data_IF_535117303584
#
_entry.id   IF_535117303584
#
_cell.length_a   1.000
_cell.length_b   1.000
_cell.length_c   1.000
_cell.angle_alpha   90.00
_cell.angle_beta   90.00
_cell.angle_gamma   90.00
#
_symmetry.space_group_name_H-M   'P 1'
#
loop_
_entity.id
_entity.type
_entity.pdbx_description
1 polymer ?
#
# COMPACT_ATOMS: atom_id res chain seq x y z
N UNK A 1 -14.06 2.79 -32.55
CA UNK A 1 -13.60 3.98 -31.84
C UNK A 1 -14.97 4.97 -31.79
N UNK A 2 -15.54 4.61 -30.50
CA UNK A 2 -16.46 5.83 -29.96
C UNK A 2 -16.06 6.77 -28.69
N UNK A 3 -15.25 7.74 -29.31
CA UNK A 3 -14.80 8.92 -28.19
C UNK A 3 -16.80 9.45 -27.63
N UNK A 4 -17.09 8.85 -26.46
CA UNK A 4 -17.73 9.92 -26.35
C UNK A 4 -17.66 11.07 -25.70
N UNK A 5 -18.39 11.74 -26.80
CA UNK A 5 -18.06 13.60 -26.24
C UNK A 5 -19.18 13.92 -25.55
N UNK A 6 -18.66 14.55 -24.03
CA UNK A 6 -19.55 14.92 -23.22
C UNK A 6 -19.50 16.47 -23.64
N UNK A 7 -20.74 16.56 -23.42
CA UNK A 7 -21.62 18.03 -24.44
C UNK A 7 -20.89 18.91 -23.67
N UNK A 8 -19.95 20.06 -24.58
CA UNK A 8 -19.06 21.10 -23.96
C UNK A 8 -20.30 22.30 -23.10
N UNK A 9 -20.31 22.65 -22.18
CA UNK A 9 -21.08 23.69 -21.72
C UNK A 9 -21.68 24.69 -22.76
N UNK A 10 -22.59 25.02 -23.05
CA UNK A 10 -23.12 26.17 -23.89
C UNK A 10 -22.45 27.76 -23.53
N UNK A 11 -22.40 27.90 -22.38
CA UNK A 11 -21.53 29.08 -21.84
C UNK A 11 -20.10 29.26 -22.68
N UNK A 12 -19.64 27.94 -22.56
CA UNK A 12 -17.85 28.00 -23.40
C UNK A 12 -18.44 28.16 -24.81
N UNK A 13 -18.72 27.40 -25.33
CA UNK A 13 -19.06 27.66 -27.04
C UNK A 13 -20.02 29.01 -27.29
N UNK A 14 -20.84 29.36 -26.41
CA UNK A 14 -20.79 31.03 -26.54
C UNK A 14 -20.33 32.43 -26.37
N UNK A 15 -19.54 32.41 -25.60
CA UNK A 15 -18.26 32.86 -25.42
C UNK A 15 -16.69 33.10 -26.43
N UNK A 16 -16.65 31.42 -26.98
CA UNK A 16 -15.77 31.34 -27.89
C UNK A 16 -16.30 32.08 -29.56
N UNK A 17 -17.58 31.86 -29.39
CA UNK A 17 -18.01 32.45 -31.11
C UNK A 17 -17.74 34.20 -30.65
N UNK A 18 -18.15 34.62 -29.59
CA UNK A 18 -17.95 35.93 -28.87
C UNK A 18 -16.73 37.23 -28.95
N UNK A 19 -15.74 35.28 -28.76
CA UNK A 19 -14.53 36.68 -28.85
C UNK A 19 -13.60 35.79 -29.79
N UNK A 20 -13.84 35.31 -30.81
CA UNK A 20 -13.70 34.34 -32.47
C UNK A 20 -12.51 33.46 -31.14
N UNK A 21 -12.61 33.23 -29.98
CA UNK A 21 -11.42 31.27 -29.63
C UNK A 21 -12.22 30.59 -30.34
N UNK A 22 -11.40 29.37 -30.83
CA UNK A 22 -11.44 28.32 -31.11
C UNK A 22 -12.07 27.19 -29.64
N UNK A 23 -13.23 26.94 -29.88
CA UNK A 23 -13.67 26.19 -28.95
C UNK A 23 -12.94 25.03 -28.09
N UNK A 24 -11.69 24.79 -29.02
CA UNK A 24 -10.75 23.44 -28.68
C UNK A 24 -9.70 23.65 -28.19
N UNK A 25 -9.41 25.70 -28.00
CA UNK A 25 -8.49 25.89 -27.70
C UNK A 25 -8.40 26.10 -25.87
N UNK A 26 -7.91 25.15 -25.25
CA UNK A 26 -8.66 25.03 -23.74
C UNK A 26 -7.41 25.18 -22.91
N UNK A 27 -6.47 26.03 -23.47
CA UNK A 27 -4.99 25.99 -22.26
C UNK A 27 -5.02 27.16 -21.34
N UNK A 28 -4.30 27.14 -20.46
CA UNK A 28 -4.72 28.13 -19.39
C UNK A 28 -4.80 29.68 -19.64
N UNK A 29 -4.17 30.33 -20.09
CA UNK A 29 -4.19 31.43 -20.16
C UNK A 29 -5.70 31.65 -21.05
N UNK A 30 -5.92 30.96 -21.92
CA UNK A 30 -7.60 30.69 -22.13
C UNK A 30 -8.51 30.63 -21.16
N UNK A 31 -8.34 29.85 -20.42
CA UNK A 31 -9.37 29.35 -19.62
C UNK A 31 -9.14 30.94 -18.20
N UNK A 32 -8.19 31.50 -18.30
CA UNK A 32 -8.12 32.36 -17.26
C UNK A 32 -8.58 33.53 -17.40
N UNK A 33 -8.93 34.02 -19.00
CA UNK A 33 -9.60 35.10 -20.10
C UNK A 33 -10.76 34.78 -19.55
N UNK A 34 -11.49 33.40 -20.41
CA UNK A 34 -12.86 32.93 -19.90
C UNK A 34 -13.30 33.44 -18.67
N UNK A 35 -12.41 32.98 -17.39
CA UNK A 35 -12.73 33.20 -15.86
C UNK A 35 -13.37 34.52 -15.96
N UNK A 36 -12.28 35.49 -16.59
CA UNK A 36 -11.96 36.85 -15.71
C UNK A 36 -13.75 37.66 -16.95
N UNK A 37 -13.92 37.80 -17.98
CA UNK A 37 -14.94 37.57 -19.03
C UNK A 37 -16.00 37.79 -18.59
N UNK A 38 -16.50 36.04 -18.38
CA UNK A 38 -17.48 35.39 -18.79
C UNK A 38 -18.30 35.58 -17.04
N UNK A 39 -16.72 35.21 -15.77
CA UNK A 39 -17.54 34.91 -14.70
C UNK A 39 -18.19 33.00 -14.62
N UNK A 40 -17.44 32.41 -15.09
CA UNK A 40 -18.81 31.32 -14.81
C UNK A 40 -18.23 30.47 -13.63
N UNK A 41 -19.00 29.69 -14.07
CA UNK A 41 -19.38 28.86 -12.09
C UNK A 41 -18.51 27.83 -12.28
N UNK A 42 -17.80 27.28 -10.52
CA UNK A 42 -16.74 26.13 -10.83
C UNK A 42 -17.22 25.06 -11.76
N UNK A 43 -18.22 25.00 -11.61
CA UNK A 43 -19.00 23.79 -12.05
C UNK A 43 -18.09 23.49 -13.71
N UNK A 44 -18.47 24.51 -14.28
CA UNK A 44 -19.01 25.32 -15.95
C UNK A 44 -17.01 25.12 -16.33
N UNK A 45 -16.15 25.34 -15.38
CA UNK A 45 -14.66 25.73 -15.48
C UNK A 45 -14.18 24.53 -15.25
N UNK A 46 -14.89 23.78 -14.69
CA UNK A 46 -14.15 22.03 -14.48
C UNK A 46 -14.82 21.24 -15.63
N UNK A 47 -15.42 21.68 -16.26
CA UNK A 47 -16.39 20.54 -17.44
C UNK A 47 -15.51 20.74 -19.02
N UNK A 48 -14.72 21.98 -18.82
CA UNK A 48 -14.01 22.59 -19.94
C UNK A 48 -12.81 22.33 -19.61
N UNK A 49 -12.20 22.53 -18.39
CA UNK A 49 -10.93 22.17 -18.42
C UNK A 49 -10.37 20.61 -19.78
N UNK A 50 -9.28 20.72 -19.80
CA UNK A 50 -8.82 19.63 -20.65
C UNK A 50 -8.50 18.81 -19.38
N UNK A 51 -9.15 17.48 -19.61
CA UNK A 51 -8.74 16.29 -19.05
C UNK A 51 -7.02 16.01 -19.02
N UNK A 52 -6.34 16.98 -18.77
CA UNK A 52 -4.70 16.35 -19.21
C UNK A 52 -4.61 15.11 -18.40
N UNK A 53 -4.62 13.97 -19.05
CA UNK A 53 -4.18 12.46 -18.55
C UNK A 53 -2.84 12.61 -18.69
N UNK A 54 -2.57 13.61 -17.71
CA UNK A 54 -1.25 13.15 -16.78
C UNK A 54 -2.18 12.41 -15.71
N UNK A 55 -1.01 10.78 -15.99
CA UNK A 55 -1.43 9.59 -14.93
C UNK A 55 -1.58 10.39 -13.24
N UNK A 56 -3.03 10.04 -13.05
CA UNK A 56 -3.84 10.71 -11.82
C UNK A 56 -3.13 9.94 -10.92
N UNK A 57 -1.90 10.24 -10.39
CA UNK A 57 -1.69 9.53 -9.05
C UNK A 57 -1.53 10.66 -7.94
N UNK A 58 -2.73 10.98 -7.36
CA UNK A 58 -3.41 12.36 -6.60
C UNK A 58 -2.35 12.08 -5.46
N UNK A 59 -2.41 10.36 -4.95
CA UNK A 59 -1.56 10.50 -3.64
C UNK A 59 -0.06 10.53 -3.98
N UNK A 60 0.83 10.04 -5.70
CA UNK A 60 1.79 10.22 -5.41
C UNK A 60 2.93 11.33 -5.17
N UNK A 61 4.07 11.16 -3.88
CA UNK A 61 4.47 12.09 -3.50
C UNK A 61 5.22 13.23 -4.67
N UNK A 62 4.97 14.37 -4.11
CA UNK A 62 4.64 15.39 -5.83
C UNK A 62 6.64 14.93 -5.81
N UNK A 63 7.64 14.71 -4.96
CA UNK A 63 8.72 14.63 -5.22
C UNK A 63 9.42 13.70 -5.86
N UNK A 64 8.15 12.81 -6.06
CA UNK A 64 8.51 11.31 -6.91
C UNK A 64 7.72 11.36 -8.14
N UNK A 65 7.33 12.37 -8.79
CA UNK A 65 6.41 12.34 -10.14
C UNK A 65 7.15 12.83 -11.12
N UNK A 66 8.33 13.06 -11.01
CA UNK A 66 9.33 13.76 -12.16
C UNK A 66 10.04 12.37 -12.01
N UNK A 67 10.11 11.41 -11.91
CA UNK A 67 11.01 10.37 -11.45
C UNK A 67 10.94 8.85 -11.82
N UNK A 68 11.07 8.83 -13.35
CA UNK A 68 10.45 7.57 -14.39
C UNK A 68 10.87 5.93 -13.45
N UNK A 69 11.89 6.47 -12.49
CA UNK A 69 12.15 5.14 -12.32
C UNK A 69 11.95 5.39 -10.31
N UNK A 70 11.24 5.89 -9.77
CA UNK A 70 10.85 6.64 -8.24
C UNK A 70 10.42 4.87 -7.39
N UNK A 71 9.85 4.63 -8.51
CA UNK A 71 8.54 3.10 -7.66
C UNK A 71 9.68 2.49 -7.80
N UNK A 72 10.41 1.83 -8.67
CA UNK A 72 11.35 0.73 -8.61
C UNK A 72 12.76 0.96 -7.53
N UNK A 73 12.97 1.95 -7.67
CA UNK A 73 14.32 2.49 -6.45
C UNK A 73 13.35 2.36 -5.09
N UNK A 74 12.44 2.99 -5.21
CA UNK A 74 11.45 2.93 -3.82
C UNK A 74 11.13 1.24 -3.14
N UNK A 75 10.52 0.25 -4.38
CA UNK A 75 10.79 -1.00 -4.43
C UNK A 75 11.63 -2.06 -3.81
N UNK A 76 12.87 -1.48 -4.68
CA UNK A 76 14.71 -1.87 -4.28
C UNK A 76 14.72 -1.54 -3.05
N UNK A 77 14.55 -0.18 -2.46
CA UNK A 77 15.18 0.28 -1.04
C UNK A 77 14.19 -0.03 0.11
N UNK A 78 12.95 -0.96 -0.34
CA UNK A 78 12.13 -1.29 0.43
C UNK A 78 12.74 -2.85 1.04
N UNK A 79 13.02 -3.70 -0.25
CA UNK A 79 13.51 -4.80 -0.43
C UNK A 79 14.59 -5.66 0.11
N UNK A 80 15.36 -4.17 0.16
CA UNK A 80 16.66 -3.90 0.66
C UNK A 80 17.03 -4.10 2.28
N UNK A 81 15.92 -3.43 2.64
CA UNK A 81 15.90 -2.62 4.24
C UNK A 81 14.92 -4.17 4.85
N UNK A 82 13.74 -5.23 4.06
CA UNK A 82 13.50 -6.33 4.38
C UNK A 82 14.23 -7.25 4.36
N UNK A 83 15.42 -7.00 4.05
CA UNK A 83 16.40 -7.76 3.91
C UNK A 83 17.62 -8.15 4.92
N UNK A 84 17.41 -7.16 5.77
CA UNK A 84 18.27 -6.69 6.69
C UNK A 84 18.42 -7.23 8.18
N UNK A 85 18.86 -8.56 8.07
CA UNK A 85 19.13 -8.88 9.46
C UNK A 85 18.87 -8.43 10.52
N UNK A 86 19.51 -7.55 11.40
CA UNK A 86 19.17 -6.43 12.13
C UNK A 86 17.78 -6.21 12.20
N UNK A 87 16.98 -5.64 11.05
CA UNK A 87 15.94 -5.38 11.30
C UNK A 87 14.61 -6.24 11.47
N UNK A 88 14.01 -5.91 13.00
CA UNK A 88 12.98 -6.12 13.94
C UNK A 88 11.74 -7.09 12.75
N UNK A 89 11.42 -7.67 13.16
CA UNK A 89 10.03 -8.67 12.17
C UNK A 89 9.02 -7.17 12.32
N UNK A 90 8.30 -6.67 12.74
CA UNK A 90 7.27 -5.95 13.19
C UNK A 90 8.11 -4.65 11.68
N UNK A 91 8.98 -4.24 11.88
CA UNK A 91 9.43 -3.28 10.69
C UNK A 91 9.25 -3.61 9.68
N UNK A 92 9.94 -4.86 8.80
CA UNK A 92 9.37 -5.78 8.17
C UNK A 92 8.68 -5.28 7.64
N UNK A 93 7.14 -5.90 8.72
CA UNK A 93 5.53 -5.94 7.95
C UNK A 93 5.46 -4.49 7.54
N UNK A 94 5.81 -3.48 8.57
CA UNK A 94 5.21 -1.91 8.18
C UNK A 94 5.62 -1.86 6.73
N UNK A 95 7.05 -2.41 6.38
CA UNK A 95 8.21 -2.38 5.24
C UNK A 95 7.04 -2.59 4.16
N UNK A 96 6.79 -4.03 4.15
CA UNK A 96 6.29 -4.54 3.42
C UNK A 96 4.67 -4.01 3.32
N UNK A 97 3.57 -3.54 3.95
CA UNK A 97 2.70 -2.67 4.09
C UNK A 97 2.87 -1.17 3.21
N UNK A 98 4.26 -0.55 3.80
CA UNK A 98 4.48 0.81 2.77
C UNK A 98 5.06 0.45 0.99
N UNK A 99 5.29 -0.36 1.34
CA UNK A 99 5.71 -0.79 -0.34
C UNK A 99 4.64 -1.24 -1.24
N UNK A 100 3.68 -2.01 -0.64
CA UNK A 100 2.30 -2.09 -1.25
C UNK A 100 1.64 -0.88 -1.28
N UNK A 101 1.66 -0.33 -0.34
CA UNK A 101 0.89 1.12 -0.71
C UNK A 101 1.35 2.09 -1.35
N UNK A 102 2.98 2.08 -1.98
CA UNK A 102 3.16 2.96 -2.95
C UNK A 102 2.82 2.25 -4.42
N UNK A 103 2.85 0.90 -4.54
CA UNK A 103 2.42 0.64 -5.67
C UNK A 103 0.87 0.37 -6.04
N UNK A 104 0.16 1.09 -4.84
CA UNK A 104 -1.21 0.69 -5.38
C UNK A 104 -1.69 2.56 -5.14
N UNK A 105 -0.68 3.47 -5.35
CA UNK A 105 -0.72 5.16 -5.25
C UNK A 105 0.05 5.82 -6.39
N UNK A 106 0.97 4.92 -6.86
CA UNK A 106 1.97 5.27 -7.85
C UNK A 106 1.24 5.73 -9.50
N UNK A 107 1.74 6.11 -10.30
CA UNK A 107 1.77 6.11 -11.40
C UNK A 107 1.24 4.69 -12.18
N UNK A 108 0.57 4.61 -12.77
CA UNK A 108 0.39 3.65 -13.84
C UNK A 108 1.61 3.22 -14.76
N UNK A 109 1.71 4.64 -15.54
CA UNK A 109 3.01 4.37 -16.29
C UNK A 109 4.41 4.07 -15.46
N UNK A 110 4.26 4.14 -13.72
CA UNK A 110 5.31 3.27 -13.41
C UNK A 110 5.65 1.98 -12.76
N UNK A 111 4.07 1.31 -13.48
CA UNK A 111 3.59 0.39 -13.12
C UNK A 111 2.92 -0.20 -11.67
N UNK A 112 1.86 1.38 -10.87
CA UNK A 112 1.23 1.36 -10.30
C UNK A 112 -0.10 1.40 -10.39
N UNK A 113 -1.22 1.71 -9.54
CA UNK A 113 -2.36 1.52 -9.89
C UNK A 113 -3.10 2.85 -9.84
N UNK A 114 -2.28 3.84 -9.27
CA UNK A 114 -2.69 5.52 -9.41
C UNK A 114 -4.11 5.74 -8.78
N UNK A 115 -4.28 4.72 -7.68
CA UNK A 115 -5.25 5.08 -6.48
C UNK A 115 -5.37 6.44 -5.83
N UNK A 116 -5.97 7.27 -5.48
CA UNK A 116 -6.36 8.05 -4.17
C UNK A 116 -5.98 7.24 -2.96
N UNK A 117 -6.30 8.43 -2.19
CA UNK A 117 -5.73 7.82 -0.69
C UNK A 117 -7.05 7.17 -0.20
N UNK A 118 -8.16 7.49 -0.76
CA UNK A 118 -10.04 7.23 -0.03
C UNK A 118 -9.92 5.85 -1.02
N UNK A 119 -9.60 5.77 -2.13
CA UNK A 119 -9.60 4.32 -3.35
C UNK A 119 -8.38 3.50 -2.55
N UNK A 120 -7.34 3.80 -2.01
CA UNK A 120 -6.57 2.62 -1.66
C UNK A 120 -6.48 2.23 -0.37
N UNK A 121 -7.28 2.95 0.71
CA UNK A 121 -7.86 2.70 2.14
C UNK A 121 -9.03 1.83 2.20
N UNK A 122 -10.29 1.99 0.97
CA UNK A 122 -11.07 0.99 0.85
C UNK A 122 -10.95 0.17 -0.28
N UNK A 123 -9.43 -0.16 -0.33
CA UNK A 123 -9.04 -1.39 -1.58
C UNK A 123 -9.49 -2.45 -0.94
N UNK A 124 -10.71 -3.32 -1.20
CA UNK A 124 -10.82 -4.53 -0.76
C UNK A 124 -10.43 -5.72 -1.56
N UNK A 125 -10.59 -7.28 -1.43
CA UNK A 125 -9.76 -8.20 -1.95
C UNK A 125 -10.13 -8.51 -3.49
N UNK A 126 -11.98 -8.28 -3.67
CA UNK A 126 -12.37 -8.83 -4.79
C UNK A 126 -11.93 -7.33 -6.35
N UNK A 127 -11.86 -6.10 -5.17
CA UNK A 127 -11.14 -5.13 -6.30
C UNK A 127 -9.90 -5.08 -6.51
N UNK A 128 -8.90 -5.36 -5.67
CA UNK A 128 -7.81 -6.06 -6.22
C UNK A 128 -7.17 -6.76 -6.97
N UNK A 129 -8.18 -8.19 -6.75
CA UNK A 129 -7.78 -8.90 -7.85
C UNK A 129 -8.67 -8.56 -9.42
N UNK A 130 -9.34 -7.52 -9.24
CA UNK A 130 -9.89 -7.28 -11.23
C UNK A 130 -9.03 -5.85 -11.04
N UNK A 131 -7.99 -5.33 -10.59
CA UNK A 131 -7.05 -4.36 -11.02
C UNK A 131 -5.52 -5.19 -10.71
N UNK A 132 -5.30 -6.13 -10.16
CA UNK A 132 -3.82 -7.18 -10.45
C UNK A 132 -3.55 -7.08 -11.69
N UNK A 133 -3.95 -7.38 -12.23
CA UNK A 133 -3.31 -7.64 -14.16
C UNK A 133 -2.94 -6.45 -14.74
N UNK A 134 -3.23 -4.94 -14.01
CA UNK A 134 -3.17 -3.79 -14.33
C UNK A 134 -1.99 -3.39 -13.72
N UNK A 135 -1.31 -3.89 -13.19
CA UNK A 135 0.16 -3.68 -11.89
C UNK A 135 1.34 -4.29 -13.25
N UNK A 136 2.82 -3.28 -12.98
CA UNK A 136 3.33 -3.36 -13.33
C UNK A 136 4.54 -4.61 -13.15
N UNK A 137 5.15 -5.50 -14.12
CA UNK A 137 6.19 -6.37 -13.67
C UNK A 137 7.40 -5.69 -13.72
N UNK A 138 8.81 -6.15 -13.25
CA UNK A 138 10.21 -5.49 -13.35
C UNK A 138 10.82 -6.83 -13.98
N UNK A 139 12.18 -6.82 -14.57
CA UNK A 139 12.97 -7.96 -14.52
C UNK A 139 13.45 -8.69 -13.40
N UNK A 140 14.15 -7.61 -12.47
CA UNK A 140 14.71 -7.34 -11.52
C UNK A 140 13.23 -7.77 -10.05
N UNK A 141 13.14 -8.97 -9.28
CA UNK A 141 12.70 -9.04 -8.49
C UNK A 141 12.32 -8.54 -7.36
N UNK A 142 13.48 -7.71 -6.86
CA UNK A 142 13.92 -6.59 -6.15
C UNK A 142 13.02 -5.29 -6.26
N UNK A 143 12.80 -4.97 -7.33
CA UNK A 143 12.58 -4.02 -8.04
C UNK A 143 10.71 -3.87 -8.76
N UNK A 144 10.30 -5.51 -8.28
CA UNK A 144 9.06 -5.39 -9.62
C UNK A 144 7.96 -5.37 -8.60
N UNK A 145 6.62 -4.47 -8.70
CA UNK A 145 5.62 -4.14 -8.37
C UNK A 145 4.28 -5.42 -7.79
N UNK A 146 4.51 -5.83 -9.19
CA UNK A 146 3.83 -7.44 -8.66
C UNK A 146 4.38 -8.11 -7.61
N UNK A 147 5.31 -8.25 -7.47
CA UNK A 147 6.37 -8.73 -6.23
C UNK A 147 5.97 -8.12 -5.12
N UNK A 148 6.08 -6.73 -5.41
CA UNK A 148 5.69 -6.18 -3.66
C UNK A 148 4.28 -6.37 -3.06
N UNK A 149 3.04 -6.43 -4.09
CA UNK A 149 1.90 -6.80 -3.86
C UNK A 149 1.67 -8.09 -3.54
N UNK A 150 2.33 -9.73 -3.93
CA UNK A 150 2.41 -10.53 -3.69
C UNK A 150 3.01 -10.85 -2.44
N UNK A 151 4.00 -10.03 -1.65
CA UNK A 151 4.88 -9.87 -0.76
C UNK A 151 3.76 -9.60 0.52
N UNK A 152 2.92 -8.81 -0.02
CA UNK A 152 1.90 -8.28 1.32
C UNK A 152 0.74 -9.40 1.15
N UNK A 153 0.28 -9.32 -0.13
CA UNK A 153 -0.81 -11.17 0.34
C UNK A 153 -0.24 -12.00 0.79
N UNK A 154 0.46 -12.78 0.94
CA UNK A 154 1.30 -13.44 1.52
C UNK A 154 0.76 -13.34 2.91
N UNK A 155 1.66 -12.21 3.78
CA UNK A 155 1.26 -12.11 5.03
C UNK A 155 -0.56 -11.88 5.41
N UNK A 156 -1.82 -11.19 4.58
CA UNK A 156 -2.86 -11.02 4.88
C UNK A 156 -3.30 -12.28 4.89
N UNK A 157 -2.82 -13.16 3.67
CA UNK A 157 -3.04 -14.75 3.77
C UNK A 157 -2.60 -15.42 4.87
N UNK A 158 -1.41 -15.46 5.82
CA UNK A 158 -0.89 -16.07 6.64
C UNK A 158 -2.02 -15.07 7.84
N UNK A 159 -1.84 -14.24 7.69
CA UNK A 159 -2.96 -13.74 9.07
C UNK A 159 -4.36 -14.12 9.15
N UNK A 160 -5.27 -14.33 8.26
CA UNK A 160 -6.61 -15.26 8.21
C UNK A 160 -6.80 -16.15 8.33
N UNK A 161 -6.08 -17.27 7.88
CA UNK A 161 -5.35 -18.19 7.93
C UNK A 161 -4.45 -19.20 9.18
N UNK A 162 -3.76 -18.34 9.89
CA UNK A 162 -2.66 -19.19 10.78
C UNK A 162 -3.07 -18.29 11.76
N UNK A 163 -2.59 -18.59 12.79
CA UNK A 163 -2.02 -18.04 14.20
C UNK A 163 -0.71 -16.83 14.05
N UNK A 164 -0.98 -15.64 15.18
CA UNK A 164 -0.02 -14.47 14.97
C UNK A 164 1.75 -15.12 15.15
N UNK A 165 1.93 -16.22 15.59
CA UNK A 165 2.79 -16.87 15.35
C UNK A 165 3.48 -17.14 14.04
N UNK A 166 2.79 -17.87 13.13
CA UNK A 166 2.91 -17.84 12.15
C UNK A 166 3.06 -16.38 11.20
N UNK A 167 2.15 -15.42 11.72
CA UNK A 167 2.80 -14.34 11.31
C UNK A 167 4.12 -13.86 11.77
N UNK A 168 4.47 -13.77 12.84
CA UNK A 168 5.79 -13.47 13.15
C UNK A 168 7.00 -14.70 12.80
N UNK A 169 6.71 -15.32 12.61
CA UNK A 169 7.59 -16.51 11.35
C UNK A 169 7.95 -15.70 10.39
N UNK A 170 7.06 -15.54 9.50
CA UNK A 170 6.71 -15.49 7.96
C UNK A 170 7.57 -13.81 8.01
N UNK A 171 7.25 -12.71 9.54
CA UNK A 171 7.81 -11.53 9.17
C UNK A 171 9.71 -11.63 9.95
N UNK A 172 9.91 -12.79 10.33
CA UNK A 172 11.57 -13.19 10.11
C UNK A 172 12.01 -13.79 8.68
N UNK A 173 10.97 -14.24 7.95
CA UNK A 173 11.52 -15.01 6.93
C UNK A 173 12.09 -13.23 5.61
N UNK A 174 13.64 -13.65 5.29
CA UNK A 174 14.51 -12.79 4.62
C UNK A 174 13.63 -13.23 3.51
N UNK A 175 13.77 -12.45 2.61
CA UNK A 175 12.93 -12.57 1.35
C UNK A 175 14.27 -13.42 0.33
N UNK A 176 14.22 -14.43 -0.48
CA UNK A 176 15.21 -15.35 -1.31
C UNK A 176 15.41 -14.40 -2.26
N UNK A 177 16.57 -14.19 -2.16
CA UNK A 177 17.10 -13.58 -3.35
C UNK A 177 17.90 -14.57 -4.80
N UNK A 178 18.25 -15.74 -4.20
CA UNK A 178 18.28 -16.91 -4.76
C UNK A 178 17.31 -17.89 -6.25
N UNK A 179 16.19 -17.35 -5.70
CA UNK A 179 14.58 -17.43 -6.44
C UNK A 179 14.97 -16.82 -7.74
N UNK A 180 14.99 -17.92 -9.07
CA UNK A 180 14.68 -16.85 -10.78
C UNK A 180 13.88 -17.15 -10.68
N UNK A 181 12.74 -17.32 -10.09
CA UNK A 181 11.27 -16.80 -10.35
C UNK A 181 10.85 -15.75 -9.47
N UNK A 182 10.12 -14.93 -10.37
CA UNK A 182 9.36 -13.91 -9.66
C UNK A 182 8.22 -14.19 -8.43
N UNK A 183 7.88 -13.79 -7.32
CA UNK A 183 6.85 -14.48 -6.30
C UNK A 183 6.09 -14.36 -7.15
N UNK A 184 5.52 -12.94 -7.63
CA UNK A 184 4.00 -13.04 -8.34
C UNK A 184 3.83 -14.11 -9.08
N UNK A 185 4.66 -14.79 -9.82
CA UNK A 185 4.34 -15.88 -10.39
C UNK A 185 4.36 -17.66 -9.79
N UNK A 186 4.36 -17.65 -8.63
CA UNK A 186 3.82 -18.84 -7.91
C UNK A 186 2.36 -18.35 -7.61
N UNK A 187 1.90 -20.17 -7.68
CA UNK A 187 0.64 -19.88 -7.32
C UNK A 187 0.14 -18.79 -6.44
N UNK A 188 -1.36 -18.62 -6.05
CA UNK A 188 -1.36 -17.46 -5.25
C UNK A 188 -0.94 -17.56 -3.66
N UNK A 189 -0.77 -16.67 -2.48
CA UNK A 189 -0.75 -17.57 -1.43
C UNK A 189 -1.57 -17.93 -0.44
N UNK A 190 -2.74 -17.32 -0.98
CA UNK A 190 -4.28 -17.41 -0.50
C UNK A 190 -5.46 -17.12 -1.26
N UNK A 191 -5.65 -18.30 -2.24
CA UNK A 191 -6.54 -18.03 -3.40
C UNK A 191 -7.90 -17.62 -3.29
N UNK A 192 -8.25 -18.20 -1.87
CA UNK A 192 -9.36 -17.75 -0.91
C UNK A 192 -10.22 -16.54 -0.08
N UNK A 193 -9.12 -15.71 -1.09
CA UNK A 193 -9.07 -14.34 -0.02
C UNK A 193 -10.53 -13.47 -0.47
N UNK A 194 -11.49 -14.10 -1.54
CA UNK A 194 -12.57 -13.71 -2.38
C UNK A 194 -13.74 -13.97 -1.12
N UNK A 195 -13.16 -15.21 -0.58
CA UNK A 195 -14.72 -15.78 0.19
C UNK A 195 -14.35 -15.15 1.79
N UNK A 196 -14.09 -14.12 2.12
CA UNK A 196 -13.64 -13.62 3.27
C UNK A 196 -14.37 -12.64 3.48
N UNK A 197 -15.49 -12.98 4.50
CA UNK A 197 -16.43 -12.06 4.70
C UNK A 197 -16.39 -10.71 5.67
N UNK A 198 -15.54 -11.46 6.35
CA UNK A 198 -14.69 -10.36 7.27
C UNK A 198 -13.77 -9.38 7.07
N UNK A 199 -12.93 -9.27 5.85
CA UNK A 199 -12.19 -8.85 5.73
C UNK A 199 -12.01 -7.83 4.92
N UNK A 200 -12.63 -6.88 5.09
CA UNK A 200 -12.93 -5.33 4.83
C UNK A 200 -12.28 -4.72 3.54
N UNK A 201 -10.57 -4.81 4.36
CA UNK A 201 -9.89 -3.71 4.21
C UNK A 201 -7.86 -4.73 3.81
N UNK A 202 -7.34 -4.22 2.44
CA UNK A 202 -5.72 -4.78 1.93
C UNK A 202 -5.08 -3.61 2.54
N UNK A 203 -4.89 -2.64 3.79
CA UNK A 203 -4.54 -1.98 4.44
C UNK A 203 -4.63 -1.77 5.58
N UNK A 204 -4.40 -2.85 6.33
CA UNK A 204 -4.79 -3.35 8.19
C UNK A 204 -3.79 -2.02 8.63
N UNK A 205 -4.22 -1.82 9.68
CA UNK A 205 -3.66 -1.09 10.90
C UNK A 205 -2.84 -1.80 11.40
N UNK A 206 -1.59 -1.40 11.89
CA UNK A 206 -0.39 -2.59 12.61
C UNK A 206 -0.54 -1.93 14.00
N UNK A 207 -0.58 -2.58 14.71
CA UNK A 207 -0.52 -1.88 16.24
C UNK A 207 1.20 -2.21 16.67
N UNK A 208 1.67 -1.51 17.85
CA UNK A 208 2.97 -1.73 18.60
C UNK A 208 3.76 -3.40 18.48
N UNK A 209 2.65 -4.42 18.61
CA UNK A 209 2.61 -5.54 19.04
C UNK A 209 3.31 -6.57 17.80
N UNK A 210 2.69 -5.99 16.55
CA UNK A 210 2.48 -6.33 14.91
C UNK A 210 0.93 -6.97 14.91
N UNK A 211 0.28 -6.49 15.56
CA UNK A 211 -1.37 -7.27 15.25
C UNK A 211 -1.74 -6.65 14.22
N UNK A 212 -2.55 -6.98 13.16
CA UNK A 212 -3.11 -6.77 12.17
C UNK A 212 -4.74 -6.89 12.22
N UNK A 213 -5.16 -5.27 12.52
CA UNK A 213 -6.73 -5.01 12.30
C UNK A 213 -7.14 -5.24 11.43
N UNK A 214 -7.72 -6.56 11.21
CA UNK A 214 -8.77 -7.26 9.67
C UNK A 214 -10.13 -6.36 9.55
N UNK A 215 -10.58 -5.81 10.64
CA UNK A 215 -11.44 -4.90 10.43
C UNK A 215 -11.65 -3.49 9.82
N UNK A 216 -10.43 -2.85 10.11
CA UNK A 216 -10.27 -1.07 10.41
C UNK A 216 -8.59 -1.00 8.85
N UNK A 217 -9.34 -0.39 8.41
CA UNK A 217 -8.29 0.11 7.33
C UNK A 217 -7.31 1.26 8.18
N UNK A 218 -5.98 1.36 7.91
CA UNK A 218 -4.48 2.47 8.23
C UNK A 218 -5.86 3.57 8.20
N UNK A 219 -5.40 4.19 9.53
CA UNK A 219 -6.04 6.01 9.53
C UNK A 219 -5.39 7.13 8.46
N UNK A 220 -6.25 7.93 8.28
CA UNK A 220 -5.86 8.85 7.11
C UNK A 220 -4.41 9.07 7.66
N UNK A 221 -4.41 10.05 8.61
CA UNK A 221 -2.68 10.49 8.78
C UNK A 221 -2.14 9.29 8.68
N UNK A 222 -2.39 8.07 9.27
CA UNK A 222 -1.01 7.13 9.07
C UNK A 222 -0.84 6.42 7.45
N UNK A 223 -1.91 6.70 6.60
CA UNK A 223 -1.28 6.42 5.15
C UNK A 223 -0.77 7.90 4.35
N UNK A 224 -0.83 9.44 5.26
CA UNK A 224 -0.30 10.28 4.98
C UNK A 224 1.42 10.56 5.23
N UNK A 225 1.69 9.80 6.73
CA UNK A 225 2.86 9.48 7.41
C UNK A 225 3.61 8.64 6.09
N UNK A 226 3.12 7.36 5.94
CA UNK A 226 3.61 6.93 4.89
C UNK A 226 3.73 7.31 3.56
N UNK A 227 3.28 8.29 3.22
CA UNK A 227 3.22 8.89 1.50
C UNK A 227 4.33 9.84 1.95
N UNK A 228 4.66 10.33 3.18
CA UNK A 228 6.07 10.85 3.27
C UNK A 228 7.48 10.05 3.06
N UNK A 229 7.42 9.10 4.35
CA UNK A 229 8.19 8.23 4.35
C UNK A 229 8.57 7.57 2.91
N UNK A 230 7.73 6.93 1.99
CA UNK A 230 8.32 6.68 0.65
C UNK A 230 9.02 8.09 -0.15
N UNK A 231 9.25 9.16 0.50
CA UNK A 231 9.89 10.23 -0.17
C UNK A 231 11.37 9.51 0.15
N UNK A 232 11.53 9.43 1.32
CA UNK A 232 12.81 8.99 2.34
C UNK A 232 13.65 7.97 2.13
N UNK A 233 12.91 7.32 1.50
CA UNK A 233 12.90 5.57 1.41
C UNK A 233 13.68 5.53 0.11
N UNK A 234 12.65 6.27 -1.54
CA UNK A 234 13.04 6.48 -2.39
C UNK A 234 14.62 6.98 -2.70
N UNK A 235 14.78 8.01 -1.71
CA UNK A 235 16.21 8.70 -1.85
C UNK A 235 17.25 7.93 -1.13
N UNK A 236 17.04 7.30 -0.14
CA UNK A 236 18.44 6.52 0.45
C UNK A 236 18.46 5.16 -0.05
N UNK A 237 19.94 5.25 -0.29
CA UNK A 237 21.25 4.37 -0.56
C UNK A 237 20.46 2.86 -0.21
N UNK A 238 20.72 1.91 -1.48
CA UNK A 238 20.58 0.79 -1.88
C UNK A 238 21.40 -0.06 -0.42
N UNK A 239 21.16 -0.81 -0.27
CA UNK A 239 22.66 -1.87 0.80
C UNK A 239 22.26 -2.44 0.16
N UNK A 240 22.41 -3.97 -0.03
CA UNK A 240 22.94 -4.89 -0.84
C UNK A 240 23.70 -6.01 1.09
N UNK A 241 22.36 -6.73 1.63
CA UNK A 241 22.91 -7.30 3.09
C UNK A 241 23.14 -8.39 2.35
N UNK A 242 24.46 -9.51 2.53
CA UNK A 242 24.65 -11.05 2.69
C UNK A 242 23.29 -12.07 3.05
N UNK A 243 22.68 -12.49 2.34
CA UNK A 243 22.04 -13.68 2.67
C UNK A 243 22.45 -14.58 3.37
N UNK A 244 23.29 -14.23 4.71
CA UNK A 244 23.90 -15.42 5.50
C UNK A 244 22.71 -16.85 5.93
N UNK A 245 22.69 -17.68 5.92
CA UNK A 245 21.94 -18.46 6.52
C UNK A 245 21.64 -17.91 7.94
N UNK A 246 19.96 -18.33 8.46
CA UNK A 246 19.64 -18.10 9.73
C UNK A 246 20.22 -18.50 10.60
N UNK A 247 20.60 -18.26 11.20
CA UNK A 247 21.39 -19.04 12.95
C UNK A 247 20.76 -19.92 13.38
N UNK A 248 20.83 -21.27 13.76
CA UNK A 248 20.13 -21.84 14.08
C UNK A 248 19.59 -21.36 15.11
N UNK A 249 18.30 -21.92 15.62
CA UNK A 249 17.37 -21.27 16.42
C UNK A 249 17.84 -22.20 17.55
N UNK A 250 18.29 -21.09 18.79
CA UNK A 250 18.16 -22.13 20.17
C UNK A 250 17.56 -23.24 19.93
N UNK A 251 17.68 -24.32 20.27
CA UNK A 251 16.65 -25.21 20.92
C UNK A 251 15.58 -24.36 21.79
N UNK A 252 14.51 -24.41 21.72
CA UNK A 252 13.57 -24.10 22.95
C UNK A 252 13.40 -24.64 23.82
N UNK A 253 13.70 -23.58 24.77
CA UNK A 253 13.87 -24.06 26.41
C UNK A 253 12.77 -25.30 26.36
N UNK A 254 13.05 -26.33 26.84
CA UNK A 254 12.35 -27.60 27.36
C UNK A 254 11.64 -27.00 28.93
N UNK A 255 10.55 -26.83 28.62
CA UNK A 255 9.69 -26.27 29.72
C UNK A 255 9.31 -27.47 30.57
N UNK A 256 9.67 -28.08 31.87
CA UNK A 256 9.19 -29.57 32.27
C UNK A 256 7.62 -29.37 32.80
N UNK A 257 6.99 -30.36 31.95
CA UNK A 257 5.57 -30.20 33.23
C UNK A 257 5.33 -29.99 34.64
N UNK A 258 6.37 -29.84 35.52
CA UNK A 258 6.31 -28.97 36.44
C UNK A 258 6.19 -27.44 36.40
N UNK A 259 7.36 -27.07 35.64
CA UNK A 259 7.49 -25.43 35.46
C UNK A 259 6.34 -25.38 34.72
N UNK A 260 6.10 -26.02 33.43
CA UNK A 260 4.98 -25.43 33.05
C UNK A 260 3.28 -25.15 33.96
N UNK A 261 3.45 -25.85 35.03
CA UNK A 261 2.62 -25.65 36.12
C UNK A 261 2.45 -24.73 37.09
N UNK A 262 4.21 -24.41 37.18
CA UNK A 262 4.23 -23.07 37.92
C UNK A 262 3.71 -22.35 37.12
N UNK A 263 4.05 -21.78 36.03
CA UNK A 263 3.93 -20.87 34.93
C UNK A 263 2.30 -20.98 35.15
N UNK A 264 1.66 -21.58 34.66
CA UNK A 264 -0.06 -21.77 34.52
C UNK A 264 -0.08 -21.13 36.08
N UNK A 265 -0.31 -21.84 37.14
CA UNK A 265 -0.71 -20.87 38.56
C UNK A 265 -0.01 -19.93 38.68
N UNK A 266 0.92 -19.03 37.99
CA UNK A 266 1.42 -17.93 38.30
C UNK A 266 0.27 -16.72 37.00
N UNK A 267 -0.13 -17.66 35.99
CA UNK A 267 -0.95 -16.86 35.23
C UNK A 267 -1.82 -16.23 35.42
N UNK A 268 -2.62 -17.61 36.32
CA UNK A 268 -4.24 -17.33 36.66
C UNK A 268 -3.86 -16.55 38.15
N UNK A 269 -3.15 -16.66 38.60
CA UNK A 269 -2.71 -15.73 39.86
C UNK A 269 -3.11 -14.22 39.76
N UNK A 270 -2.52 -13.92 38.25
CA UNK A 270 -2.50 -12.71 37.80
C UNK A 270 -3.64 -12.17 37.17
N UNK A 271 -4.25 -12.83 36.65
CA UNK A 271 -5.54 -13.16 35.74
C UNK A 271 -6.41 -12.84 37.29
N UNK A 272 -6.81 -13.55 38.18
CA UNK A 272 -7.28 -13.47 39.45
C UNK A 272 -6.98 -11.79 39.49
N UNK A 273 -6.27 -11.29 40.17
CA UNK A 273 -6.02 -10.10 40.50
C UNK A 273 -6.21 -8.51 39.25
N UNK A 274 -5.72 -9.44 38.21
CA UNK A 274 -6.64 -7.82 37.28
C UNK A 274 -7.84 -7.77 37.24
N UNK A 275 -8.51 -9.26 37.41
CA UNK A 275 -10.33 -9.54 37.54
C UNK A 275 -10.32 -8.91 38.34
N UNK A 276 -9.64 -8.76 39.79
CA UNK A 276 -10.26 -7.81 40.94
C UNK A 276 -10.13 -6.51 40.71
N UNK A 277 -9.01 -5.74 40.40
CA UNK A 277 -9.05 -4.69 40.17
C UNK A 277 -9.83 -4.22 39.26
N UNK A 278 -10.01 -5.03 38.08
CA UNK A 278 -11.38 -4.34 37.20
C UNK A 278 -12.78 -4.36 37.81
N UNK A 279 -12.78 -5.33 38.90
CA UNK A 279 -14.36 -5.27 39.25
C UNK A 279 -14.44 -4.13 40.20
N UNK A 280 -13.43 -3.50 41.02
CA UNK A 280 -13.22 -2.46 41.67
C UNK A 280 -12.96 -1.23 41.09
N UNK A 281 -13.06 -0.56 40.25
CA UNK A 281 -13.03 0.09 39.40
C UNK A 281 -13.71 0.21 38.02
N UNK A 282 -14.40 -0.68 37.83
CA UNK A 282 -15.35 -0.57 36.56
C UNK A 282 -17.53 -0.30 37.26
#
# INVERSE_FOLDING_TARGET
MNQVLHPTPGLWVDWCAATGTPSERRDQATLDRFRKQAQPSRIVLDAIRPKVETSRAPAWPVQLRHHDTALARLIRSGSSRINNPDLDWISRLRLRRLVFAAVLISPVDLGGLGLDRSKARSLNPRRLQELRPQIGSADDAASCPACAVWSWLEILGTNSKWSQGAIKALGRRRDDARSETHRHQREDPCPDWLDWPEQANLLPAIDRWGYLDQYESIHPSSLSILIHTMVMIAEAPVVEFPQTEPAPVPPARHISPEEETEILSRADELNARISRILKEFG
#
